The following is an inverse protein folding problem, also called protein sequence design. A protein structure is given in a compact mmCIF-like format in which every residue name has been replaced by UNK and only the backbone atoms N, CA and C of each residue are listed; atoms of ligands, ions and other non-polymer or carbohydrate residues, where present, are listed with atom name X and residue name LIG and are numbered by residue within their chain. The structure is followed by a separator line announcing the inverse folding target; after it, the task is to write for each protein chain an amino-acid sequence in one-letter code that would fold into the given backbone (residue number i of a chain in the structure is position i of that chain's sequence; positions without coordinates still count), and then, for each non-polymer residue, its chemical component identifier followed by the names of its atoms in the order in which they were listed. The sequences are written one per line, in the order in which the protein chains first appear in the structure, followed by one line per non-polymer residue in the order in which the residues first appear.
data_IF_670421357288
#
_entry.id   IF_670421357288
#
_cell.length_a   1.000
_cell.length_b   1.000
_cell.length_c   1.000
_cell.angle_alpha   90.00
_cell.angle_beta   90.00
_cell.angle_gamma   90.00
#
_symmetry.space_group_name_H-M   'P 1'
#
loop_
_entity.id
_entity.type
_entity.pdbx_description
1 polymer ?
#
# COMPACT_ATOMS: atom_id res chain seq x y z
N UNK A 1 -14.91 46.46 -68.57
CA UNK A 1 -16.42 46.03 -68.42
C UNK A 1 -16.26 44.40 -68.40
N UNK A 2 -15.64 43.67 -67.29
CA UNK A 2 -16.62 43.54 -66.70
C UNK A 2 -17.53 42.22 -66.58
N UNK A 3 -17.47 41.40 -65.51
CA UNK A 3 -18.24 40.39 -65.42
C UNK A 3 -18.59 39.16 -65.80
N UNK A 4 -19.02 38.00 -65.59
CA UNK A 4 -18.45 37.74 -63.92
C UNK A 4 -18.45 36.05 -64.33
N UNK A 5 -18.08 35.32 -63.06
CA UNK A 5 -17.77 33.69 -63.25
C UNK A 5 -18.76 33.09 -62.75
N UNK A 6 -19.53 31.68 -62.64
CA UNK A 6 -20.71 31.39 -62.82
C UNK A 6 -21.07 30.78 -61.59
N UNK A 7 -22.07 31.04 -61.09
CA UNK A 7 -22.56 30.63 -59.27
C UNK A 7 -21.99 29.25 -59.40
N UNK A 8 -22.06 29.25 -57.30
CA UNK A 8 -22.33 28.26 -56.76
C UNK A 8 -23.66 27.52 -56.74
N UNK A 9 -23.90 26.17 -57.10
CA UNK A 9 -24.98 25.33 -57.17
C UNK A 9 -24.56 24.88 -55.43
N UNK A 10 -25.74 25.10 -54.39
CA UNK A 10 -25.79 24.73 -53.46
C UNK A 10 -25.55 22.95 -53.18
N UNK A 11 -24.32 22.48 -51.83
CA UNK A 11 -23.93 21.72 -51.56
C UNK A 11 -25.23 20.82 -51.20
N UNK A 12 -25.69 19.88 -51.90
CA UNK A 12 -26.36 19.20 -51.52
C UNK A 12 -25.69 18.18 -49.90
N UNK A 13 -26.27 18.12 -49.01
CA UNK A 13 -26.37 17.38 -47.97
C UNK A 13 -25.04 15.79 -48.54
N UNK A 14 -23.70 15.73 -47.91
CA UNK A 14 -22.91 14.96 -48.37
C UNK A 14 -23.86 13.64 -47.79
N UNK A 15 -23.75 12.50 -48.34
CA UNK A 15 -24.38 11.21 -48.56
C UNK A 15 -23.26 11.02 -47.18
N UNK A 16 -23.97 9.64 -46.50
CA UNK A 16 -23.04 9.00 -45.41
C UNK A 16 -22.02 7.91 -46.38
N UNK A 17 -20.97 8.85 -45.98
CA UNK A 17 -19.31 7.35 -46.38
C UNK A 17 -19.84 6.02 -46.08
N UNK A 18 -19.33 5.13 -46.39
CA UNK A 18 -19.93 3.47 -46.55
C UNK A 18 -19.18 2.87 -45.22
N UNK A 19 -20.12 2.76 -43.69
CA UNK A 19 -20.52 1.77 -42.93
C UNK A 19 -19.70 1.89 -41.38
N UNK A 20 -19.49 3.37 -40.96
CA UNK A 20 -18.64 3.32 -39.67
C UNK A 20 -20.33 3.13 -38.91
N UNK A 21 -20.49 2.38 -37.92
CA UNK A 21 -21.39 2.79 -36.73
C UNK A 21 -21.93 3.65 -36.27
N UNK A 22 -23.04 4.00 -36.64
CA UNK A 22 -24.12 5.30 -36.46
C UNK A 22 -23.65 5.91 -34.94
N UNK A 23 -23.07 6.73 -35.19
CA UNK A 23 -23.03 7.49 -33.34
C UNK A 23 -24.57 7.41 -32.83
N UNK A 24 -24.55 7.65 -31.88
CA UNK A 24 -25.58 8.21 -30.86
C UNK A 24 -25.98 9.20 -30.84
N UNK A 25 -27.16 9.96 -30.56
CA UNK A 25 -27.61 11.46 -30.81
C UNK A 25 -27.10 11.78 -29.40
N UNK A 26 -27.02 11.34 -28.48
CA UNK A 26 -26.71 11.98 -27.46
C UNK A 26 -25.32 11.22 -26.44
N UNK A 27 -24.40 11.64 -25.66
CA UNK A 27 -23.52 10.82 -25.16
C UNK A 27 -23.99 9.61 -23.97
N UNK A 28 -23.21 8.88 -23.47
CA UNK A 28 -21.69 8.36 -24.29
C UNK A 28 -21.68 8.19 -25.43
N UNK A 29 -20.73 8.95 -26.06
CA UNK A 29 -20.35 7.99 -27.69
C UNK A 29 -19.62 6.79 -27.75
N UNK A 30 -19.47 5.70 -29.14
CA UNK A 30 -18.96 5.13 -29.36
C UNK A 30 -16.97 5.57 -29.73
N UNK A 31 -15.84 4.83 -28.99
CA UNK A 31 -14.73 4.62 -29.83
C UNK A 31 -14.87 4.92 -31.03
N UNK A 32 -13.50 5.74 -31.83
CA UNK A 32 -13.54 5.72 -32.80
C UNK A 32 -12.47 4.54 -33.52
N UNK A 33 -11.65 3.60 -32.45
CA UNK A 33 -10.46 2.93 -32.58
C UNK A 33 -11.07 1.58 -31.62
N UNK A 34 -10.46 0.62 -31.90
CA UNK A 34 -10.35 -0.77 -30.83
C UNK A 34 -10.33 -0.70 -29.62
N UNK A 35 -10.44 -1.04 -28.89
CA UNK A 35 -10.55 -1.10 -27.18
C UNK A 35 -9.62 -2.53 -27.03
N UNK A 36 -8.75 -2.62 -26.09
CA UNK A 36 -8.48 -4.06 -25.85
C UNK A 36 -9.46 -5.08 -25.13
N UNK A 37 -9.40 -6.09 -25.99
CA UNK A 37 -10.53 -7.20 -25.30
C UNK A 37 -11.74 -6.54 -25.75
N UNK A 38 -12.12 -5.57 -26.62
CA UNK A 38 -13.47 -5.17 -27.31
C UNK A 38 -14.30 -5.10 -26.50
N UNK A 39 -15.36 -5.50 -27.38
CA UNK A 39 -17.12 -5.77 -26.51
C UNK A 39 -17.31 -7.14 -25.98
N UNK A 40 -17.41 -6.88 -24.89
CA UNK A 40 -17.45 -8.31 -24.00
C UNK A 40 -18.78 -9.06 -24.55
N UNK A 41 -18.90 -10.53 -24.57
CA UNK A 41 -19.58 -11.24 -25.35
C UNK A 41 -19.99 -12.14 -23.85
N UNK A 42 -21.23 -12.62 -23.86
CA UNK A 42 -21.71 -13.41 -22.75
C UNK A 42 -21.07 -15.00 -22.73
N UNK A 43 -20.83 -16.12 -23.61
CA UNK A 43 -20.23 -16.76 -23.81
C UNK A 43 -18.73 -16.78 -23.42
N UNK A 44 -18.37 -16.11 -23.09
CA UNK A 44 -16.77 -15.89 -23.13
C UNK A 44 -16.11 -15.57 -22.04
N UNK A 45 -17.12 -14.31 -21.92
CA UNK A 45 -16.34 -12.88 -20.45
C UNK A 45 -17.57 -12.95 -19.76
N UNK A 46 -18.59 -13.98 -19.32
CA UNK A 46 -19.15 -14.28 -18.02
C UNK A 46 -18.22 -15.32 -17.43
N UNK A 47 -18.39 -15.81 -17.87
CA UNK A 47 -17.06 -17.72 -17.48
C UNK A 47 -16.05 -17.02 -17.18
N UNK A 48 -15.26 -16.34 -17.51
CA UNK A 48 -13.85 -15.72 -17.70
C UNK A 48 -13.88 -14.55 -16.52
N UNK A 49 -14.56 -13.97 -16.43
CA UNK A 49 -14.65 -12.91 -15.05
C UNK A 49 -15.10 -13.42 -13.79
N UNK A 50 -16.00 -14.45 -14.07
CA UNK A 50 -16.57 -15.04 -12.71
C UNK A 50 -15.46 -16.33 -12.08
N UNK A 51 -15.11 -16.80 -12.77
CA UNK A 51 -13.20 -17.68 -12.33
C UNK A 51 -12.57 -16.08 -11.69
N UNK A 52 -12.52 -15.31 -12.42
CA UNK A 52 -11.17 -14.12 -11.77
C UNK A 52 -11.97 -13.32 -10.36
N UNK A 53 -13.31 -13.24 -10.67
CA UNK A 53 -13.94 -12.61 -9.54
C UNK A 53 -13.55 -13.52 -8.06
N UNK A 54 -13.76 -14.72 -8.58
CA UNK A 54 -14.29 -15.87 -7.32
C UNK A 54 -12.50 -15.54 -6.72
N UNK A 55 -11.63 -15.75 -7.44
CA UNK A 55 -10.11 -15.67 -6.84
C UNK A 55 -10.24 -14.50 -6.16
N UNK A 56 -10.80 -13.20 -6.71
CA UNK A 56 -10.22 -12.38 -6.11
C UNK A 56 -10.66 -12.00 -4.64
N UNK A 57 -12.20 -12.43 -4.62
CA UNK A 57 -12.77 -12.73 -3.50
C UNK A 57 -12.53 -13.61 -2.48
N UNK A 58 -12.03 -14.65 -2.66
CA UNK A 58 -10.89 -15.51 -1.90
C UNK A 58 -9.54 -14.53 -1.45
N UNK A 59 -8.87 -13.94 -2.67
CA UNK A 59 -7.70 -13.17 -2.04
C UNK A 59 -7.83 -11.84 -1.06
N UNK A 60 -9.31 -11.21 -1.70
CA UNK A 60 -9.49 -10.37 -0.70
C UNK A 60 -10.05 -11.13 0.99
N UNK A 61 -10.80 -12.42 0.98
CA UNK A 61 -11.11 -12.46 2.36
C UNK A 61 -10.01 -13.47 2.97
N UNK A 62 -8.49 -13.52 2.44
CA UNK A 62 -7.10 -14.04 2.94
C UNK A 62 -6.91 -12.78 3.50
N UNK A 63 -6.56 -11.22 2.63
CA UNK A 63 -5.84 -10.09 3.63
C UNK A 63 -7.12 -9.41 4.23
N UNK A 64 -7.96 -9.56 4.21
CA UNK A 64 -8.92 -9.04 5.24
C UNK A 64 -8.78 -10.01 6.77
N UNK A 65 -8.81 -11.12 6.57
CA UNK A 65 -8.65 -12.61 7.52
C UNK A 65 -6.86 -12.06 8.14
N UNK A 66 -6.29 -11.85 7.53
CA UNK A 66 -4.81 -11.03 7.87
C UNK A 66 -4.52 -10.04 8.02
N UNK A 67 -5.54 -8.79 8.15
CA UNK A 67 -5.51 -7.85 8.70
C UNK A 67 -6.19 -7.36 10.15
N UNK A 68 -7.46 -8.36 9.96
CA UNK A 68 -8.45 -8.20 11.31
C UNK A 68 -7.34 -9.28 12.43
N UNK A 69 -6.79 -10.37 12.08
CA UNK A 69 -6.04 -11.16 12.90
C UNK A 69 -4.22 -10.12 13.03
N UNK A 70 -3.78 -9.49 12.27
CA UNK A 70 -2.42 -8.55 13.10
C UNK A 70 -3.20 -7.46 14.04
N UNK A 71 -4.53 -6.93 13.45
CA UNK A 71 -4.70 -6.03 14.83
C UNK A 71 -5.38 -6.59 16.14
N UNK A 72 -6.12 -7.69 16.00
CA UNK A 72 -5.73 -8.82 17.24
C UNK A 72 -4.59 -8.68 18.38
N UNK A 73 -3.44 -8.20 17.13
CA UNK A 73 -2.04 -8.53 18.16
C UNK A 73 -1.30 -7.08 18.12
N UNK A 74 -2.20 -5.96 18.03
CA UNK A 74 -1.69 -5.28 17.99
C UNK A 74 -0.42 -4.88 16.92
N UNK A 75 -0.95 -5.50 16.12
CA UNK A 75 0.13 -5.54 15.04
C UNK A 75 -0.42 -4.70 13.31
N UNK A 76 -0.24 -3.44 13.51
CA UNK A 76 -1.16 -2.96 12.38
C UNK A 76 -0.09 -2.73 11.33
N UNK A 77 -1.06 -3.26 10.35
CA UNK A 77 -0.18 -3.78 8.98
C UNK A 77 -1.06 -2.93 7.91
N UNK A 78 -1.54 -1.98 7.27
CA UNK A 78 -2.55 -1.18 6.34
C UNK A 78 -2.35 -1.47 5.12
N UNK A 79 -1.18 -2.34 4.51
CA UNK A 79 -1.03 -2.68 3.36
C UNK A 79 -1.99 -3.72 3.36
N UNK A 80 -2.55 -4.58 4.30
CA UNK A 80 -3.22 -5.88 3.77
C UNK A 80 -4.79 -5.38 3.88
N UNK A 81 -5.05 -4.14 4.47
CA UNK A 81 -6.09 -2.97 3.91
C UNK A 81 -6.31 -2.92 2.59
N UNK A 82 -5.19 -2.34 2.22
CA UNK A 82 -5.28 -1.37 1.08
C UNK A 82 -5.43 -2.85 0.16
N UNK A 83 -4.80 -4.10 0.26
CA UNK A 83 -4.75 -5.66 -0.54
C UNK A 83 -6.24 -5.99 -0.54
N UNK A 84 -6.68 -6.06 0.06
CA UNK A 84 -8.25 -6.19 0.88
C UNK A 84 -9.28 -5.39 -0.51
N UNK A 85 -9.01 -4.15 -0.24
CA UNK A 85 -9.73 -3.00 -1.40
C UNK A 85 -9.25 -3.11 -2.56
N UNK A 86 -7.69 -3.33 -2.87
CA UNK A 86 -7.90 -3.95 -4.16
C UNK A 86 -8.79 -5.17 -5.28
N UNK A 87 -8.68 -6.04 -4.12
CA UNK A 87 -9.28 -7.11 -4.68
C UNK A 87 -11.24 -6.30 -4.43
N UNK A 88 -11.38 -5.68 -3.86
CA UNK A 88 -12.80 -5.49 -3.96
C UNK A 88 -13.28 -4.39 -4.90
N UNK A 89 -12.11 -3.78 -5.82
CA UNK A 89 -12.14 -3.33 -7.21
C UNK A 89 -11.97 -3.94 -8.27
N UNK A 90 -11.40 -4.98 -8.15
CA UNK A 90 -11.61 -5.75 -9.18
C UNK A 90 -12.54 -6.51 -9.39
N UNK A 91 -13.16 -6.87 -8.18
CA UNK A 91 -14.42 -7.42 -8.01
C UNK A 91 -15.14 -6.55 -8.76
N UNK A 92 -15.29 -5.73 -8.85
CA UNK A 92 -16.40 -4.50 -9.46
C UNK A 92 -16.32 -4.17 -10.59
N UNK A 93 -14.88 -4.12 -11.34
CA UNK A 93 -14.33 -3.94 -12.66
C UNK A 93 -14.93 -5.47 -12.93
N UNK A 94 -15.00 -6.38 -12.47
CA UNK A 94 -15.66 -7.98 -13.62
C UNK A 94 -17.20 -7.78 -13.16
N UNK A 95 -17.43 -7.24 -12.19
CA UNK A 95 -18.85 -7.20 -12.35
C UNK A 95 -19.77 -6.57 -13.32
N UNK A 96 -19.20 -4.95 -13.68
CA UNK A 96 -19.15 -4.38 -14.12
C UNK A 96 -19.07 -4.66 -16.03
N UNK A 97 -18.32 -5.56 -16.13
CA UNK A 97 -17.54 -6.18 -17.33
C UNK A 97 -18.80 -7.42 -17.54
N UNK A 98 -19.00 -8.05 -16.68
CA UNK A 98 -20.31 -8.82 -16.99
C UNK A 98 -21.78 -8.19 -17.42
N UNK A 99 -22.01 -7.06 -17.18
CA UNK A 99 -23.21 -6.70 -16.65
C UNK A 99 -23.16 -5.64 -18.57
N UNK A 100 -22.20 -5.27 -18.64
CA UNK A 100 -21.33 -4.96 -20.20
C UNK A 100 -22.01 -6.17 -21.15
N UNK A 101 -21.44 -7.38 -20.60
CA UNK A 101 -21.58 -8.58 -21.33
C UNK A 101 -23.10 -8.50 -21.98
N UNK A 102 -23.90 -8.38 -20.61
CA UNK A 102 -25.43 -8.90 -20.71
C UNK A 102 -26.27 -8.16 -21.48
N UNK A 103 -25.59 -6.87 -21.10
CA UNK A 103 -26.53 -5.63 -21.90
C UNK A 103 -25.13 -4.77 -22.76
N UNK A 104 -24.52 -5.02 -23.98
CA UNK A 104 -24.22 -4.81 -24.85
C UNK A 104 -24.28 -2.89 -25.29
N UNK A 105 -25.28 -2.54 -25.72
CA UNK A 105 -25.59 -1.29 -26.07
C UNK A 105 -25.89 -0.12 -24.85
N UNK A 106 -25.69 -0.62 -23.74
CA UNK A 106 -25.66 0.23 -22.38
C UNK A 106 -24.31 1.01 -22.49
N UNK A 107 -24.28 1.94 -23.38
CA UNK A 107 -22.75 2.57 -23.31
C UNK A 107 -22.29 3.38 -21.83
N UNK A 108 -23.19 3.46 -20.90
CA UNK A 108 -22.53 4.27 -19.81
C UNK A 108 -21.81 3.23 -18.73
N UNK A 109 -22.36 1.59 -18.59
CA UNK A 109 -21.94 0.26 -18.27
C UNK A 109 -20.45 0.42 -18.69
N UNK A 110 -20.32 0.38 -20.63
CA UNK A 110 -19.06 0.24 -20.73
C UNK A 110 -17.88 1.10 -20.47
N UNK A 111 -18.36 2.11 -20.40
CA UNK A 111 -17.04 3.42 -19.67
C UNK A 111 -16.82 3.31 -18.28
N UNK A 112 -17.90 2.51 -17.86
CA UNK A 112 -17.44 2.30 -16.18
C UNK A 112 -16.87 1.26 -16.15
N UNK A 113 -17.05 0.41 -16.75
CA UNK A 113 -16.22 -0.66 -17.18
C UNK A 113 -14.72 -0.80 -17.36
N UNK A 114 -14.71 0.19 -18.29
CA UNK A 114 -13.21 0.90 -18.83
C UNK A 114 -12.26 1.28 -17.49
N UNK A 115 -13.07 2.43 -16.88
CA UNK A 115 -12.49 3.53 -15.77
C UNK A 115 -12.30 2.33 -14.79
N UNK A 116 -12.94 1.39 -14.46
CA UNK A 116 -12.57 0.59 -13.24
C UNK A 116 -11.53 -0.85 -13.46
N UNK A 117 -11.18 -0.92 -14.51
CA UNK A 117 -10.22 -1.57 -15.09
C UNK A 117 -9.16 -1.15 -15.56
N UNK A 118 -9.20 0.24 -15.60
CA UNK A 118 -7.97 1.26 -15.41
C UNK A 118 -7.58 1.55 -14.17
N UNK A 119 -8.74 1.87 -13.13
CA UNK A 119 -8.27 2.81 -12.29
C UNK A 119 -7.38 1.63 -10.45
N UNK A 120 -7.90 0.40 -10.98
CA UNK A 120 -7.98 -0.58 -10.13
C UNK A 120 -5.44 -0.86 -9.92
N UNK A 121 -5.59 -0.64 -10.87
CA UNK A 121 -4.16 -1.05 -11.33
C UNK A 121 -3.13 -0.64 -10.29
N UNK A 122 -3.15 0.73 -10.21
CA UNK A 122 -2.23 1.81 -9.41
C UNK A 122 -2.14 1.53 -7.88
N UNK A 123 -3.00 0.78 -7.51
CA UNK A 123 -2.82 0.56 -5.82
C UNK A 123 -1.33 -0.26 -5.99
N UNK A 124 -1.22 -1.52 -6.20
CA UNK A 124 0.07 -2.19 -6.23
C UNK A 124 1.20 -1.45 -6.73
N UNK A 125 1.46 -0.56 -7.56
CA UNK A 125 2.15 0.17 -7.70
C UNK A 125 2.81 0.89 -6.63
N UNK A 126 2.06 1.82 -5.77
CA UNK A 126 1.70 2.13 -4.41
C UNK A 126 2.24 1.85 -3.59
N UNK A 127 1.86 0.03 -3.53
CA UNK A 127 2.37 -0.60 -1.77
C UNK A 127 3.87 -0.73 -2.34
N UNK A 128 4.31 -1.59 -4.15
CA UNK A 128 5.71 -1.81 -4.11
C UNK A 128 6.33 -0.35 -4.53
N UNK A 129 6.21 0.37 -4.32
CA UNK A 129 7.02 2.08 -4.07
C UNK A 129 7.40 2.15 -2.62
N UNK A 130 6.30 2.38 -1.62
CA UNK A 130 6.10 1.79 -0.25
C UNK A 130 7.10 0.81 0.29
N UNK A 131 7.27 -0.40 -0.15
CA UNK A 131 8.12 -0.98 -0.08
C UNK A 131 9.78 -1.12 -0.11
N UNK A 132 9.52 -0.56 -1.42
CA UNK A 132 11.12 0.03 -2.03
C UNK A 132 11.75 0.83 -1.19
N UNK A 133 10.67 2.06 -0.58
CA UNK A 133 11.24 3.13 0.41
C UNK A 133 11.69 2.17 1.63
N UNK A 134 11.03 1.24 1.67
CA UNK A 134 11.41 0.79 2.89
C UNK A 134 12.45 0.04 3.24
N UNK A 135 13.02 -0.66 2.33
CA UNK A 135 13.93 -1.37 1.82
C UNK A 135 15.37 -0.21 1.79
N UNK A 136 15.26 0.97 0.94
CA UNK A 136 15.97 1.65 0.82
C UNK A 136 16.91 2.32 2.35
N UNK A 137 15.82 2.52 3.78
CA UNK A 137 15.85 3.26 5.19
C UNK A 137 16.83 1.79 5.51
N UNK A 138 16.38 0.43 4.95
CA UNK A 138 17.05 -0.90 5.27
C UNK A 138 18.25 -0.83 5.36
N UNK A 139 18.59 -0.31 3.70
CA UNK A 139 19.89 -0.79 3.07
C UNK A 139 20.93 0.71 3.37
N UNK A 140 20.07 1.81 3.55
CA UNK A 140 20.87 2.94 3.70
C UNK A 140 19.79 4.05 4.72
N UNK A 141 19.77 3.54 5.93
CA UNK A 141 19.47 5.01 6.59
C UNK A 141 19.81 6.20 6.39
N UNK A 142 20.52 7.00 6.64
CA UNK A 142 20.78 8.15 6.95
C UNK A 142 20.43 8.57 5.36
N UNK A 143 20.72 7.99 4.42
CA UNK A 143 19.71 8.88 3.03
C UNK A 143 18.66 8.12 2.93
N UNK A 144 17.74 7.27 3.00
CA UNK A 144 16.29 6.97 3.13
C UNK A 144 15.51 7.70 3.81
N UNK A 145 16.21 8.09 5.25
CA UNK A 145 15.55 8.95 5.83
C UNK A 145 15.72 10.58 5.76
N UNK A 146 16.45 10.77 4.70
CA UNK A 146 16.94 12.07 4.53
C UNK A 146 15.96 13.28 3.70
N UNK A 147 15.63 14.55 4.04
CA UNK A 147 14.39 15.02 3.98
C UNK A 147 14.21 15.05 2.22
N UNK A 148 15.06 15.30 1.43
CA UNK A 148 15.06 15.01 -0.08
C UNK A 148 14.35 13.65 -0.66
N UNK A 149 14.96 12.63 -0.23
CA UNK A 149 15.03 11.29 -0.42
C UNK A 149 12.96 10.69 0.13
N UNK A 150 13.10 11.78 1.50
CA UNK A 150 11.42 11.51 1.79
C UNK A 150 9.71 12.22 0.87
N UNK A 151 10.76 13.61 0.55
CA UNK A 151 10.15 14.11 -0.16
C UNK A 151 10.03 13.77 -1.73
N UNK A 152 11.18 13.08 -2.13
CA UNK A 152 11.07 12.53 -3.60
C UNK A 152 9.90 11.01 -3.63
N UNK A 153 9.87 10.55 -2.51
CA UNK A 153 9.10 9.80 -2.04
C UNK A 153 7.41 10.12 -1.77
N UNK A 154 7.27 11.21 -1.67
CA UNK A 154 6.36 11.83 -1.29
C UNK A 154 5.41 12.45 -2.50
N UNK A 155 6.42 13.10 -3.56
CA UNK A 155 6.14 13.73 -5.11
C UNK A 155 5.71 12.38 -5.55
N UNK A 156 6.79 11.67 -5.42
CA UNK A 156 5.86 9.86 -6.75
C UNK A 156 4.74 9.42 -6.21
N UNK A 157 4.23 9.26 -5.24
CA UNK A 157 2.91 9.09 -4.51
C UNK A 157 1.98 10.05 -4.74
N UNK A 158 1.99 11.18 -4.97
CA UNK A 158 1.39 11.95 -5.64
C UNK A 158 1.12 11.87 -7.03
N UNK A 159 2.55 12.26 -7.83
CA UNK A 159 2.10 12.08 -8.86
C UNK A 159 1.55 11.25 -9.44
N UNK A 160 1.34 9.82 -8.70
CA UNK A 160 0.79 8.37 -8.73
C UNK A 160 -0.99 8.67 -9.02
N UNK A 161 -1.43 9.68 -7.66
CA UNK A 161 -2.47 10.07 -7.14
C UNK A 161 -3.20 10.80 -9.05
N UNK A 162 -2.33 11.82 -8.51
CA UNK A 162 -2.33 12.84 -9.86
C UNK A 162 -2.61 12.35 -11.47
N UNK A 163 -1.95 11.16 -11.60
CA UNK A 163 -2.00 10.13 -13.03
C UNK A 163 -3.34 9.80 -13.05
N UNK A 164 -3.78 9.46 -11.91
CA UNK A 164 -4.79 8.48 -12.06
C UNK A 164 -6.18 9.31 -12.16
N UNK A 165 -6.44 10.29 -11.55
CA UNK A 165 -7.45 11.09 -11.73
C UNK A 165 -7.51 11.87 -13.27
N UNK A 166 -5.85 12.49 -13.87
CA UNK A 166 -5.78 12.51 -15.33
C UNK A 166 -6.34 11.70 -16.31
N UNK A 167 -6.30 10.49 -16.00
CA UNK A 167 -6.53 9.55 -17.09
C UNK A 167 -7.70 8.94 -16.74
N UNK A 168 -8.27 9.03 -15.74
CA UNK A 168 -10.05 9.14 -15.21
C UNK A 168 -10.77 10.35 -16.23
N UNK A 169 -10.43 11.06 -15.67
CA UNK A 169 -10.93 12.45 -16.68
C UNK A 169 -10.55 12.30 -18.17
N UNK A 170 -9.72 12.19 -18.60
CA UNK A 170 -9.69 12.26 -19.97
C UNK A 170 -9.98 11.11 -20.47
N UNK A 171 -10.18 9.89 -19.98
CA UNK A 171 -11.52 8.38 -20.28
C UNK A 171 -12.45 8.66 -20.51
N UNK A 172 -12.97 8.98 -18.98
CA UNK A 172 -14.53 9.41 -19.67
C UNK A 172 -14.99 10.90 -20.27
N UNK A 173 -14.47 11.52 -20.61
CA UNK A 173 -14.30 12.97 -21.35
C UNK A 173 -14.40 12.95 -22.75
N UNK A 174 -13.44 11.63 -23.34
CA UNK A 174 -13.04 11.21 -24.33
C UNK A 174 -14.48 10.58 -24.85
N UNK A 175 -15.43 10.15 -24.08
CA UNK A 175 -16.52 9.53 -24.59
C UNK A 175 -17.45 10.37 -24.28
N UNK A 176 -17.91 11.46 -23.90
CA UNK A 176 -18.61 12.55 -24.10
C UNK A 176 -18.47 14.34 -24.82
N UNK A 177 -17.38 13.88 -25.38
CA UNK A 177 -17.18 14.65 -26.70
C UNK A 177 -17.01 13.81 -28.19
N UNK A 178 -17.78 14.91 -29.25
CA UNK A 178 -17.22 14.18 -30.70
C UNK A 178 -16.29 15.24 -31.22
N UNK A 179 -15.79 16.18 -30.31
CA UNK A 179 -14.96 16.81 -31.48
C UNK A 179 -13.23 16.37 -31.63
N UNK A 180 -12.95 16.20 -32.49
CA UNK A 180 -11.84 15.80 -32.77
C UNK A 180 -10.73 16.05 -32.36
N UNK A 181 -10.84 17.53 -32.42
CA UNK A 181 -9.39 18.11 -31.49
C UNK A 181 -9.39 17.73 -30.00
N UNK A 182 -10.75 17.76 -29.38
CA UNK A 182 -10.24 17.56 -27.81
C UNK A 182 -9.93 16.04 -27.42
N UNK A 183 -10.65 15.07 -28.68
CA UNK A 183 -10.10 13.81 -28.59
C UNK A 183 -8.94 13.77 -28.47
N UNK A 184 -8.11 14.42 -29.67
CA UNK A 184 -6.64 14.15 -29.51
C UNK A 184 -5.79 14.30 -28.34
N UNK A 185 -6.37 15.97 -27.74
CA UNK A 185 -5.73 16.06 -26.47
C UNK A 185 -6.19 15.14 -25.60
N UNK A 186 -7.31 14.41 -25.41
CA UNK A 186 -7.42 13.49 -24.15
C UNK A 186 -6.65 12.49 -24.60
N UNK A 187 -6.31 12.05 -25.93
CA UNK A 187 -5.64 10.91 -26.33
C UNK A 187 -3.98 11.05 -25.46
N UNK A 188 -3.81 12.47 -26.26
CA UNK A 188 -2.32 12.75 -25.85
C UNK A 188 -1.87 12.64 -24.04
N UNK A 189 -3.17 12.81 -23.59
CA UNK A 189 -3.14 12.45 -22.19
C UNK A 189 -3.32 11.34 -21.60
N UNK A 190 -3.86 10.55 -22.24
CA UNK A 190 -4.15 8.89 -22.01
C UNK A 190 -2.91 8.62 -22.48
N UNK A 191 -1.93 8.35 -23.48
CA UNK A 191 -0.67 8.13 -23.93
C UNK A 191 0.50 8.48 -22.51
N UNK A 192 1.02 9.89 -22.29
CA UNK A 192 1.82 10.04 -21.38
C UNK A 192 1.08 9.75 -19.87
N UNK A 193 -0.36 9.72 -19.93
CA UNK A 193 -0.26 9.06 -17.90
C UNK A 193 -0.21 7.15 -18.46
N UNK A 194 -0.30 6.60 -19.23
CA UNK A 194 -0.02 5.55 -19.32
C UNK A 194 1.62 5.14 -19.22
N UNK A 195 2.04 5.80 -20.01
CA UNK A 195 3.62 5.68 -20.18
C UNK A 195 4.55 6.30 -18.72
N UNK A 196 4.20 7.28 -18.51
CA UNK A 196 4.63 7.02 -16.97
C UNK A 196 4.09 6.32 -15.54
N UNK A 197 2.55 5.83 -15.66
CA UNK A 197 2.40 4.79 -14.96
C UNK A 197 3.27 3.37 -15.07
N UNK A 198 3.92 3.55 -16.46
CA UNK A 198 4.69 1.98 -16.76
C UNK A 198 5.83 2.44 -16.04
N UNK A 199 6.50 3.45 -16.26
CA UNK A 199 7.72 4.13 -15.67
C UNK A 199 7.82 3.60 -13.98
N UNK A 200 6.85 4.08 -13.74
CA UNK A 200 6.18 4.05 -12.18
C UNK A 200 6.26 2.25 -11.65
N UNK A 201 5.81 1.98 -12.52
CA UNK A 201 5.64 0.31 -12.34
C UNK A 201 7.05 0.22 -12.32
N UNK A 202 7.71 -0.10 -13.14
CA UNK A 202 9.27 -0.22 -13.29
C UNK A 202 10.02 0.76 -12.10
N UNK A 203 9.66 1.53 -11.63
CA UNK A 203 10.70 2.06 -10.94
C UNK A 203 11.56 1.63 -9.34
N UNK A 204 10.45 1.06 -9.37
CA UNK A 204 10.97 0.26 -7.16
C UNK A 204 12.28 -1.10 -8.09
N UNK A 205 12.59 -1.23 -9.40
CA UNK A 205 13.36 -2.09 -9.88
C UNK A 205 14.63 -1.43 -9.68
N UNK A 206 14.85 -0.89 -10.46
CA UNK A 206 16.68 0.18 -10.14
C UNK A 206 16.30 0.57 -9.04
N UNK A 207 15.57 1.11 -8.29
CA UNK A 207 15.78 1.59 -7.02
C UNK A 207 16.67 0.69 -6.15
N UNK A 208 15.66 -0.65 -5.91
CA UNK A 208 16.52 -1.47 -5.22
C UNK A 208 17.73 -2.21 -5.38
N UNK A 209 17.99 -2.39 -6.89
CA UNK A 209 19.55 -2.94 -7.59
C UNK A 209 20.27 -1.55 -7.14
N UNK A 210 20.16 -0.31 -7.57
CA UNK A 210 21.00 0.61 -6.81
C UNK A 210 21.59 0.49 -5.27
N UNK A 211 20.19 0.71 -4.83
CA UNK A 211 20.49 0.26 -3.40
C UNK A 211 20.81 -0.72 -2.65
N UNK A 212 21.16 -1.98 -3.43
CA UNK A 212 21.69 -3.17 -3.32
C UNK A 212 23.45 -2.91 -3.46
N UNK A 213 23.81 -2.47 -4.91
CA UNK A 213 24.90 -2.29 -5.60
C UNK A 213 25.82 -0.83 -4.80
N UNK A 214 24.89 -0.10 -3.98
CA UNK A 214 25.95 1.01 -3.46
C UNK A 214 26.53 0.72 -2.15
N UNK A 215 27.80 0.70 -1.92
CA UNK A 215 28.55 0.21 -1.19
C UNK A 215 27.62 0.69 0.65
N UNK A 216 28.11 -0.25 1.60
CA UNK A 216 27.50 0.37 2.80
C UNK A 216 28.73 1.13 3.47
N UNK A 217 28.48 2.09 4.08
CA UNK A 217 29.34 3.28 4.85
C UNK A 217 29.82 3.08 5.83
N UNK A 218 29.59 2.38 7.08
CA UNK A 218 29.35 2.38 8.15
C UNK A 218 28.89 0.93 8.79
N UNK A 219 27.23 0.89 8.73
CA UNK A 219 26.79 0.09 9.61
C UNK A 219 26.16 -1.18 8.92
N UNK A 220 25.96 -2.05 9.14
CA UNK A 220 25.21 -2.75 7.87
C UNK A 220 24.00 -2.89 7.75
N UNK A 221 22.66 -3.52 7.14
CA UNK A 221 21.46 -3.27 6.74
C UNK A 221 20.38 -2.97 8.12
N UNK A 222 19.98 -2.32 8.68
CA UNK A 222 19.12 -2.12 9.56
C UNK A 222 17.71 -3.16 8.78
N UNK A 223 17.49 -4.40 9.41
CA UNK A 223 16.69 -5.29 9.56
C UNK A 223 15.46 -5.14 10.03
N UNK A 224 14.18 -5.01 9.15
CA UNK A 224 12.94 -4.91 9.81
C UNK A 224 12.19 -5.95 9.24
N UNK A 225 10.66 -5.88 9.91
CA UNK A 225 10.12 -7.00 9.87
C UNK A 225 10.34 -8.39 10.21
N UNK A 226 9.52 -9.63 9.69
CA UNK A 226 10.30 -11.06 9.77
C UNK A 226 10.67 -11.53 8.43
N UNK A 227 12.05 -12.21 8.68
CA UNK A 227 12.58 -13.10 7.67
C UNK A 227 13.98 -12.39 7.15
N UNK A 228 14.39 -12.94 6.19
CA UNK A 228 15.91 -12.02 5.57
C UNK A 228 15.57 -11.04 4.95
N UNK A 229 16.37 -10.11 5.01
CA UNK A 229 16.22 -8.66 3.74
C UNK A 229 16.25 -9.18 2.25
N UNK A 230 16.91 -10.17 2.03
CA UNK A 230 17.12 -10.60 0.45
C UNK A 230 15.75 -11.49 0.04
N UNK A 231 14.93 -11.56 0.94
CA UNK A 231 13.58 -12.25 0.36
C UNK A 231 12.79 -11.48 0.18
N UNK A 232 12.84 -9.85 1.12
CA UNK A 232 11.90 -8.51 0.93
C UNK A 232 12.37 -8.18 -0.65
N UNK A 233 13.45 -7.73 -0.50
CA UNK A 233 14.47 -7.71 -1.93
C UNK A 233 13.90 -8.43 -2.92
N UNK A 234 13.83 -9.59 -2.84
CA UNK A 234 13.16 -10.58 -4.10
C UNK A 234 12.03 -10.29 -4.57
N UNK A 235 10.95 -10.27 -3.41
CA UNK A 235 9.61 -10.29 -3.30
C UNK A 235 9.48 -8.68 -3.96
N UNK A 236 9.76 -7.88 -3.79
CA UNK A 236 9.56 -6.29 -4.92
C UNK A 236 10.00 -6.00 -5.94
N UNK A 237 11.30 -6.63 -6.19
CA UNK A 237 11.79 -6.99 -7.57
C UNK A 237 11.04 -8.04 -8.11
N UNK A 238 10.47 -9.40 -8.39
CA UNK A 238 9.38 -10.61 -8.97
C UNK A 238 8.04 -9.40 -9.15
N UNK A 239 7.81 -8.80 -7.87
CA UNK A 239 6.32 -8.16 -8.29
C UNK A 239 6.41 -7.11 -8.85
N UNK A 240 7.72 -6.60 -8.91
CA UNK A 240 7.96 -5.10 -9.80
C UNK A 240 7.79 -5.15 -11.31
N UNK A 241 8.64 -6.37 -11.39
CA UNK A 241 9.01 -6.80 -12.76
C UNK A 241 7.08 -6.73 -13.25
N UNK A 242 6.54 -8.05 -12.76
CA UNK A 242 5.43 -8.56 -13.47
C UNK A 242 4.54 -7.24 -13.52
N UNK A 243 4.50 -6.09 -12.74
CA UNK A 243 3.53 -4.86 -12.60
C UNK A 243 3.59 -4.24 -13.83
N UNK A 244 5.54 -4.25 -14.13
CA UNK A 244 5.63 -3.85 -15.10
C UNK A 244 5.55 -4.09 -17.12
N UNK A 245 5.63 -5.58 -16.62
CA UNK A 245 4.74 -6.49 -17.92
C UNK A 245 3.58 -6.02 -18.01
N UNK A 246 2.56 -5.89 -17.19
CA UNK A 246 1.14 -5.82 -17.18
C UNK A 246 1.18 -3.99 -18.16
N UNK A 247 1.87 -2.83 -16.88
CA UNK A 247 1.89 -1.72 -17.59
C UNK A 247 2.26 -1.56 -18.87
N UNK A 248 3.66 -1.97 -19.26
CA UNK A 248 3.98 -1.91 -20.11
C UNK A 248 3.52 -2.83 -21.25
N UNK A 249 2.62 -3.82 -21.49
CA UNK A 249 1.67 -3.72 -22.25
C UNK A 249 0.59 -3.03 -22.15
N UNK A 250 0.05 -2.40 -21.90
CA UNK A 250 -0.77 -1.68 -21.72
C UNK A 250 -0.85 0.01 -22.37
N UNK A 251 0.54 0.32 -22.18
CA UNK A 251 1.18 1.31 -22.70
C UNK A 251 1.65 0.88 -24.43
N UNK A 252 2.50 -0.02 -24.44
CA UNK A 252 2.40 -0.57 -25.96
C UNK A 252 1.15 -0.47 -26.84
N UNK A 253 -0.14 -1.34 -26.28
CA UNK A 253 -1.17 -1.21 -27.12
C UNK A 253 -1.65 0.49 -27.00
N UNK A 254 -1.93 0.86 -25.93
CA UNK A 254 -2.10 2.18 -26.08
C UNK A 254 -1.75 3.24 -27.32
N UNK A 255 0.12 3.08 -27.49
CA UNK A 255 0.79 3.75 -28.50
C UNK A 255 0.29 3.70 -30.09
N UNK A 256 -0.94 1.82 -30.24
CA UNK A 256 -1.28 1.37 -31.58
C UNK A 256 -2.34 1.20 -31.41
N UNK A 257 -3.33 2.48 -31.91
CA UNK A 257 -4.38 2.13 -32.11
C UNK A 257 -4.96 1.48 -33.27
N UNK A 258 -5.72 0.84 -33.46
CA UNK A 258 -6.19 0.39 -34.16
C UNK A 258 -7.88 0.36 -34.93
N UNK A 259 -7.83 0.39 -36.35
CA UNK A 259 -9.37 0.88 -36.65
C UNK A 259 -10.21 -0.50 -35.79
N UNK A 260 -11.50 -0.16 -35.62
CA UNK A 260 -12.63 -1.41 -35.05
C UNK A 260 -13.03 -2.10 -35.82
N UNK A 261 -11.99 -2.35 -37.37
CA UNK A 261 -12.44 -3.52 -38.35
C UNK A 261 -11.12 -4.35 -38.41
N UNK A 262 -10.28 -3.69 -37.76
CA UNK A 262 -9.23 -4.41 -37.63
C UNK A 262 -8.50 -4.71 -36.40
N UNK A 263 -8.89 -5.76 -36.13
CA UNK A 263 -8.77 -5.78 -34.60
C UNK A 263 -6.64 -6.64 -34.80
N UNK A 264 -5.94 -6.44 -33.85
CA UNK A 264 -4.85 -6.89 -33.77
C UNK A 264 -4.72 -7.95 -32.49
N UNK A 265 -3.99 -8.68 -32.89
CA UNK A 265 -3.13 -9.77 -31.57
C UNK A 265 -3.67 -9.49 -30.25
N UNK A 266 -2.74 -8.59 -30.04
CA UNK A 266 -2.75 -7.75 -28.78
C UNK A 266 -3.76 -7.24 -28.34
N UNK A 267 -5.26 -6.94 -29.25
CA UNK A 267 -6.40 -6.55 -28.46
C UNK A 267 -7.50 -7.41 -28.65
N UNK A 268 -7.52 -8.92 -28.44
CA UNK A 268 -7.56 -9.87 -27.99
C UNK A 268 -8.23 -9.94 -26.45
N UNK A 269 -9.68 -10.73 -26.07
CA UNK A 269 -9.82 -11.05 -25.16
C UNK A 269 -9.05 -11.65 -24.25
N UNK A 270 -8.29 -12.69 -24.73
CA UNK A 270 -6.87 -13.50 -24.07
C UNK A 270 -5.83 -12.45 -23.25
N UNK A 271 -5.87 -11.34 -24.45
CA UNK A 271 -4.46 -10.59 -23.41
C UNK A 271 -5.23 -9.78 -22.67
N UNK A 272 -6.29 -9.17 -22.86
CA UNK A 272 -7.28 -8.34 -21.68
C UNK A 272 -7.36 -8.76 -20.50
N UNK A 273 -7.38 -9.94 -20.42
CA UNK A 273 -7.50 -10.83 -19.03
C UNK A 273 -6.43 -11.07 -18.30
N UNK A 274 -5.41 -11.66 -19.09
CA UNK A 274 -4.04 -11.52 -18.85
C UNK A 274 -3.46 -10.76 -18.36
N UNK A 275 -3.46 -9.66 -18.86
CA UNK A 275 -2.85 -8.11 -18.48
C UNK A 275 -3.31 -7.21 -17.50
N UNK A 276 -4.58 -7.44 -17.49
CA UNK A 276 -5.35 -6.58 -16.75
C UNK A 276 -5.40 -7.18 -15.46
N UNK A 277 -5.95 -8.55 -15.13
CA UNK A 277 -6.57 -9.16 -14.13
C UNK A 277 -5.31 -10.44 -13.80
N UNK A 278 -4.73 -11.21 -14.93
CA UNK A 278 -4.44 -12.37 -14.39
C UNK A 278 -2.44 -11.86 -13.85
N UNK A 279 -1.89 -10.95 -14.19
CA UNK A 279 -0.55 -10.33 -13.59
C UNK A 279 -1.28 -9.98 -12.16
N UNK A 280 -2.37 -9.45 -11.73
CA UNK A 280 -2.63 -8.43 -10.57
C UNK A 280 -2.50 -9.99 -9.79
N UNK A 281 -3.40 -10.68 -9.83
CA UNK A 281 -4.20 -11.98 -9.01
C UNK A 281 -3.03 -12.47 -8.75
N UNK A 282 -1.95 -12.93 -9.82
CA UNK A 282 -0.90 -13.35 -9.46
C UNK A 282 0.10 -12.54 -8.18
N UNK A 283 0.35 -11.28 -8.82
CA UNK A 283 1.01 -10.40 -7.40
C UNK A 283 0.36 -10.30 -6.06
N UNK A 284 -1.07 -10.22 -5.99
CA UNK A 284 -2.17 -10.46 -4.68
C UNK A 284 -1.69 -12.28 -4.20
N UNK A 285 -1.41 -12.88 -4.77
CA UNK A 285 -1.30 -14.54 -4.49
C UNK A 285 -0.13 -14.38 -3.82
N UNK A 286 0.72 -13.79 -4.55
CA UNK A 286 2.43 -13.88 -3.85
C UNK A 286 2.29 -12.82 -2.75
N UNK A 287 1.91 -11.67 -2.94
CA UNK A 287 1.62 -11.22 -1.19
C UNK A 287 1.15 -11.51 -0.04
N UNK A 288 -0.09 -12.56 -0.22
CA UNK A 288 -0.83 -13.48 0.78
C UNK A 288 0.50 -14.40 1.10
N UNK A 289 0.78 -15.39 -0.12
CA UNK A 289 1.86 -16.64 0.35
C UNK A 289 3.15 -16.19 1.07
N UNK A 290 3.19 -15.03 0.70
CA UNK A 290 4.93 -14.57 1.10
C UNK A 290 4.68 -13.85 2.88
N UNK A 291 3.74 -14.02 3.11
CA UNK A 291 3.01 -13.11 4.00
C UNK A 291 3.78 -11.98 4.34
N UNK A 292 2.87 -10.94 3.36
CA UNK A 292 4.10 -9.46 3.65
C UNK A 292 3.53 -8.71 4.95
N UNK A 293 2.76 -9.28 5.24
CA UNK A 293 2.26 -8.67 6.74
C UNK A 293 3.71 -8.58 7.79
N UNK A 294 3.79 -9.70 7.65
CA UNK A 294 5.30 -9.99 8.66
C UNK A 294 6.75 -9.45 8.37
N UNK A 295 7.02 -9.76 7.02
CA UNK A 295 8.05 -9.13 6.13
C UNK A 295 8.13 -7.71 6.10
N UNK A 296 7.24 -7.15 5.74
CA UNK A 296 7.25 -5.79 5.59
C UNK A 296 6.79 -4.81 6.57
N UNK A 297 6.77 -5.46 7.72
CA UNK A 297 6.29 -5.04 9.16
C UNK A 297 7.29 -4.11 9.67
N UNK A 298 6.81 -2.22 9.98
CA UNK A 298 7.57 -1.80 10.76
C UNK A 298 6.52 -0.95 11.69
N UNK A 299 7.24 -0.81 13.23
CA UNK A 299 6.58 -0.01 14.25
C UNK A 299 6.48 1.37 13.96
N UNK A 300 4.84 1.58 14.38
CA UNK A 300 4.74 2.46 14.51
C UNK A 300 5.04 3.83 14.99
N UNK A 301 5.15 5.22 14.31
CA UNK A 301 6.08 6.06 14.71
C UNK A 301 7.25 6.41 14.61
N UNK A 302 7.89 5.38 13.78
CA UNK A 302 9.50 4.68 12.77
C UNK A 302 9.48 6.56 12.09
N UNK A 303 10.64 7.31 12.53
CA UNK A 303 10.74 8.60 11.82
C UNK A 303 12.33 8.99 11.84
N UNK A 304 13.20 7.83 12.36
CA UNK A 304 14.51 8.32 11.79
C UNK A 304 15.90 7.19 11.92
N UNK A 305 16.95 6.99 11.81
CA UNK A 305 17.60 6.02 11.36
C UNK A 305 17.34 5.27 13.13
N UNK A 306 17.65 4.34 13.24
CA UNK A 306 18.01 3.26 14.01
C UNK A 306 16.06 2.72 13.98
N UNK A 307 15.47 3.40 13.85
CA UNK A 307 13.92 3.33 14.09
C UNK A 307 13.81 1.83 14.23
N UNK A 308 14.01 1.18 13.09
CA UNK A 308 13.73 -0.10 12.12
C UNK A 308 14.19 -1.20 13.42
N UNK A 309 15.62 -1.34 14.18
CA UNK A 309 16.18 -2.04 14.66
C UNK A 309 14.67 -1.78 16.24
N UNK A 310 14.74 -0.74 16.46
CA UNK A 310 14.75 -0.64 17.90
C UNK A 310 12.47 -1.08 17.89
N UNK A 311 11.85 -0.78 16.77
CA UNK A 311 10.72 -1.57 16.83
C UNK A 311 11.28 -2.80 16.75
N UNK A 312 11.55 -3.66 16.40
CA UNK A 312 11.80 -5.05 15.75
C UNK A 312 12.51 -5.19 17.41
N UNK A 313 13.63 -4.90 17.71
CA UNK A 313 13.62 -5.44 18.91
C UNK A 313 12.48 -5.20 20.32
N UNK A 314 11.39 -4.80 20.37
CA UNK A 314 10.60 -4.46 21.25
C UNK A 314 9.65 -5.01 20.63
N UNK A 315 9.71 -5.65 19.46
CA UNK A 315 8.38 -6.54 19.30
C UNK A 315 8.75 -8.08 19.35
N UNK A 316 10.10 -8.34 20.13
CA UNK A 316 10.58 -9.23 20.28
C UNK A 316 10.70 -9.79 21.67
N UNK A 317 10.90 -8.74 22.59
CA UNK A 317 11.12 -8.81 23.76
C UNK A 317 10.35 -9.48 24.90
N UNK A 318 8.69 -9.74 24.53
CA UNK A 318 7.84 -10.19 25.03
C UNK A 318 8.06 -12.37 24.83
N UNK A 319 8.49 -12.24 23.38
CA UNK A 319 8.90 -13.80 23.43
C UNK A 319 10.15 -14.19 24.24
N UNK A 320 10.88 -13.41 24.01
CA UNK A 320 11.99 -13.39 24.70
C UNK A 320 12.32 -13.54 26.34
N UNK A 321 11.35 -12.91 26.73
CA UNK A 321 11.12 -12.82 28.39
C UNK A 321 10.54 -14.21 28.54
N UNK A 322 9.47 -14.18 28.06
CA UNK A 322 8.57 -15.91 28.23
C UNK A 322 9.48 -17.25 28.00
N UNK A 323 10.34 -17.01 27.14
CA UNK A 323 11.16 -18.69 26.63
C UNK A 323 12.29 -18.06 27.85
N UNK A 324 13.12 -17.24 28.46
CA UNK A 324 13.79 -16.71 29.66
C UNK A 324 13.04 -17.39 30.76
N UNK A 325 11.73 -17.31 30.76
CA UNK A 325 11.03 -17.63 32.10
C UNK A 325 10.92 -19.02 31.89
N UNK A 326 10.66 -19.79 30.95
CA UNK A 326 10.39 -21.10 30.45
C UNK A 326 11.78 -21.95 30.83
N UNK A 327 12.77 -21.43 30.40
CA UNK A 327 13.94 -21.79 30.62
C UNK A 327 14.20 -22.07 32.45
N UNK A 328 13.86 -20.65 32.63
CA UNK A 328 14.28 -20.50 34.45
C UNK A 328 13.32 -21.12 35.27
N UNK A 329 12.15 -21.97 34.93
CA UNK A 329 11.45 -22.93 35.57
C UNK A 329 11.55 -23.87 35.18
N UNK A 330 12.77 -24.97 34.21
CA UNK A 330 12.93 -25.97 34.51
C UNK A 330 14.40 -26.11 34.75
N UNK A 331 14.54 -26.26 36.14
CA UNK A 331 15.96 -26.43 36.49
C UNK A 331 16.03 -28.14 36.13
N UNK A 332 17.29 -27.81 35.45
CA UNK A 332 18.03 -29.13 35.23
C UNK A 332 18.09 -30.21 34.15
N UNK A 333 17.23 -29.74 33.24
CA UNK A 333 17.44 -31.29 31.79
C UNK A 333 18.04 -30.17 30.95
N UNK A 334 19.24 -30.02 31.05
CA UNK A 334 20.22 -29.93 29.46
C UNK A 334 21.57 -29.84 30.38
N UNK A 335 21.85 -31.01 30.89
CA UNK A 335 23.07 -31.57 30.40
C UNK A 335 22.91 -32.47 29.00
N UNK A 336 24.13 -32.34 28.24
CA UNK A 336 23.99 -33.08 27.19
C UNK A 336 24.77 -34.46 27.69
N UNK A 337 24.04 -35.96 27.46
CA UNK A 337 24.49 -36.99 27.57
C UNK A 337 25.87 -37.01 27.48
N UNK A 338 26.69 -37.79 27.87
CA UNK A 338 28.20 -37.80 27.84
C UNK A 338 28.33 -38.60 26.32
N UNK A 339 28.82 -37.90 25.05
CA UNK A 339 28.79 -38.76 24.47
C UNK A 339 28.84 -38.10 22.54
N UNK A 340 28.23 -37.30 22.48
CA UNK A 340 27.50 -36.63 21.22
C UNK A 340 28.30 -35.59 20.80
N UNK A 341 29.11 -35.25 19.70
CA UNK A 341 30.08 -34.79 18.97
C UNK A 341 29.26 -33.24 18.92
N UNK A 342 29.95 -32.30 19.57
CA UNK A 342 29.51 -31.01 20.01
C UNK A 342 30.00 -29.99 18.97
N UNK A 343 30.06 -30.23 18.04
CA UNK A 343 30.02 -29.23 16.34
C UNK A 343 29.52 -28.49 15.99
N UNK A 344 27.96 -29.12 16.03
CA UNK A 344 26.72 -28.31 15.40
C UNK A 344 26.11 -27.46 16.50
N UNK A 345 26.08 -27.92 17.87
CA UNK A 345 25.43 -27.08 18.99
C UNK A 345 26.03 -25.92 19.29
N UNK A 346 27.57 -26.50 19.32
CA UNK A 346 28.44 -25.20 19.61
C UNK A 346 28.89 -24.06 18.99
N UNK A 347 28.27 -24.72 17.51
CA UNK A 347 28.51 -23.35 16.28
C UNK A 347 27.05 -22.32 15.98
N UNK A 348 26.36 -23.23 16.60
CA UNK A 348 24.64 -22.53 16.91
C UNK A 348 25.15 -21.62 17.76
N UNK A 349 24.99 -21.77 18.99
CA UNK A 349 25.64 -21.34 20.54
C UNK A 349 26.62 -20.51 20.27
N UNK A 350 27.57 -20.60 19.34
CA UNK A 350 28.63 -19.46 19.32
C UNK A 350 28.23 -18.33 18.36
N UNK A 351 27.69 -18.75 17.02
CA UNK A 351 26.86 -17.44 16.60
C UNK A 351 25.85 -16.69 17.03
N UNK A 352 25.31 -17.23 18.14
CA UNK A 352 24.51 -16.52 18.88
C UNK A 352 24.87 -16.01 19.47
N UNK A 353 25.56 -16.04 20.79
CA UNK A 353 26.22 -15.12 21.71
C UNK A 353 27.39 -14.01 20.66
N UNK A 354 28.26 -14.59 19.64
CA UNK A 354 29.03 -13.92 18.96
C UNK A 354 28.28 -12.38 18.16
N UNK A 355 26.87 -12.61 17.93
CA UNK A 355 25.44 -12.09 17.35
C UNK A 355 25.13 -10.87 18.75
N UNK A 356 25.34 -11.68 20.05
CA UNK A 356 24.98 -11.11 21.23
C UNK A 356 26.26 -9.27 21.54
N UNK A 357 27.18 -10.55 21.43
CA UNK A 357 28.69 -9.53 21.72
C UNK A 357 28.64 -8.21 20.66
N UNK A 358 28.75 -8.58 19.67
CA UNK A 358 28.43 -7.38 18.02
C UNK A 358 27.24 -6.66 18.24
N UNK A 359 26.20 -7.17 18.84
CA UNK A 359 24.98 -6.15 19.69
C UNK A 359 25.13 -5.50 20.91
N UNK A 360 26.01 -6.04 21.63
CA UNK A 360 26.53 -4.94 22.72
C UNK A 360 27.71 -4.16 22.35
N UNK A 361 28.69 -4.50 21.63
CA UNK A 361 29.89 -3.77 20.98
C UNK A 361 29.50 -2.16 20.77
N UNK A 362 28.64 -2.40 19.81
CA UNK A 362 27.70 -1.34 19.02
C UNK A 362 27.29 -0.37 19.53
N UNK A 363 27.15 -0.94 20.51
CA UNK A 363 26.13 0.21 21.87
C UNK A 363 27.41 0.85 22.58
N UNK A 364 28.68 0.43 22.61
CA UNK A 364 29.67 1.24 23.36
C UNK A 364 30.36 2.44 23.01
N UNK A 365 30.16 2.61 21.30
CA UNK A 365 30.30 3.42 20.50
C UNK A 365 30.07 4.96 20.17
N UNK A 366 29.22 5.45 21.43
CA UNK A 366 29.32 6.71 21.38
C UNK A 366 29.27 7.18 22.90
N UNK A 367 30.42 8.34 22.92
CA UNK A 367 30.81 9.20 24.42
C UNK A 367 29.58 9.85 24.70
N UNK A 368 28.43 9.09 25.39
CA UNK A 368 27.97 10.03 26.68
C UNK A 368 27.80 8.94 28.10
N UNK A 369 28.04 9.60 28.99
CA UNK A 369 27.59 8.74 30.55
C UNK A 369 26.64 8.51 30.63
N UNK A 370 26.24 6.99 30.78
CA UNK A 370 25.29 6.15 30.45
C UNK A 370 25.06 6.22 32.43
N UNK A 371 24.35 6.76 32.80
CA UNK A 371 24.19 6.57 34.43
C UNK A 371 23.42 5.85 34.53
N UNK A 372 23.54 3.98 35.10
CA UNK A 372 22.72 3.93 35.69
C UNK A 372 21.61 3.81 36.31
N UNK A 373 20.45 4.21 36.46
CA UNK A 373 19.16 4.24 36.75
C UNK A 373 17.98 3.51 36.44
N UNK A 374 18.74 2.10 36.66
CA UNK A 374 17.16 0.97 36.70
C UNK A 374 16.41 1.17 38.20
N UNK A 375 15.60 2.06 37.88
CA UNK A 375 14.33 1.80 38.86
C UNK A 375 13.38 2.67 39.24
N UNK A 376 12.71 3.20 37.22
CA UNK A 376 11.54 3.85 36.79
C UNK A 376 10.34 2.98 37.76
N UNK A 377 9.32 3.50 38.17
CA UNK A 377 8.13 3.05 38.28
C UNK A 377 7.06 2.44 37.88
N UNK A 378 6.20 1.52 37.90
CA UNK A 378 5.56 1.04 36.77
C UNK A 378 4.77 2.02 36.69
N UNK A 379 4.07 1.81 35.06
CA UNK A 379 2.78 2.59 34.56
C UNK A 379 1.87 2.80 36.00
N UNK A 380 1.45 1.89 36.48
CA UNK A 380 0.57 1.95 37.54
C UNK A 380 1.04 2.42 38.85
N UNK A 381 2.58 2.73 39.41
CA UNK A 381 2.57 3.10 40.18
C UNK A 381 2.61 4.59 39.80
N UNK A 382 2.92 5.08 39.08
CA UNK A 382 2.89 6.31 38.62
C UNK A 382 1.56 7.12 38.54
N UNK A 383 0.53 6.43 37.59
CA UNK A 383 -0.44 6.66 38.13
C UNK A 383 -1.36 7.04 39.13
N UNK A 384 -1.18 6.23 40.24
CA UNK A 384 -0.98 6.21 41.99
C UNK A 384 -0.44 7.68 42.59
N UNK A 385 0.59 7.83 41.66
CA UNK A 385 1.41 9.06 42.20
C UNK A 385 1.06 10.33 42.08
N UNK A 386 0.79 10.27 40.77
CA UNK A 386 -0.67 11.11 39.78
C UNK A 386 -1.80 11.55 40.39
N UNK A 387 -2.86 10.33 40.68
CA UNK A 387 -3.95 10.62 41.48
C UNK A 387 -3.73 11.10 42.92
N UNK A 388 -2.60 10.71 44.18
CA UNK A 388 -1.83 12.10 44.74
C UNK A 388 -1.66 13.04 45.15
N UNK A 389 -0.95 13.38 43.81
CA UNK A 389 -0.48 14.74 43.98
C UNK A 389 -2.00 15.56 43.33
N UNK A 390 -2.70 15.06 42.32
CA UNK A 390 -3.99 15.53 41.76
C UNK A 390 -4.75 15.78 42.66
N UNK A 391 -4.87 15.11 43.79
CA UNK A 391 -6.06 15.39 44.84
C UNK A 391 -5.57 16.35 46.17
N UNK A 392 -4.11 16.28 46.14
CA UNK A 392 -3.75 17.27 47.16
C UNK A 392 -3.40 18.39 46.72
N UNK A 393 -3.37 18.64 45.20
CA UNK A 393 -3.39 19.93 44.72
C UNK A 393 -5.05 20.77 44.52
N UNK A 394 -5.61 19.62 44.05
CA UNK A 394 -7.06 19.97 44.39
C UNK A 394 -7.52 20.43 46.05
N UNK A 395 -7.03 19.96 46.56
CA UNK A 395 -7.83 20.30 48.15
C UNK A 395 -6.76 21.25 48.65
N UNK A 396 -6.13 21.90 47.97
CA UNK A 396 -4.94 22.70 48.52
C UNK A 396 -5.91 24.04 47.21
N UNK A 397 -6.26 23.82 46.38
CA UNK A 397 -6.80 25.00 45.60
C UNK A 397 -8.29 25.39 46.08
N UNK A 398 -9.02 24.05 46.59
CA UNK A 398 -10.44 24.25 47.31
C UNK A 398 -9.83 25.09 48.85
N UNK A 399 -8.88 25.09 49.20
CA UNK A 399 -8.67 25.55 50.74
C UNK A 399 -7.96 27.21 50.07
N UNK A 400 -7.28 27.87 49.00
CA UNK A 400 -7.25 28.67 49.00
C UNK A 400 -8.40 29.46 48.27
N UNK A 401 -9.23 28.88 48.07
CA UNK A 401 -10.57 29.27 47.19
C UNK A 401 -10.77 29.63 45.45
N UNK A 402 -10.29 29.12 45.07
CA UNK A 402 -10.24 29.39 43.51
C UNK A 402 -10.91 28.04 43.27
N UNK A 403 -11.38 27.52 43.75
CA UNK A 403 -12.52 26.18 43.34
C UNK A 403 -14.07 26.16 44.06
N UNK A 404 -14.99 26.56 43.53
CA UNK A 404 -16.02 26.55 44.46
C UNK A 404 -16.69 24.85 44.44
N UNK A 405 -16.86 24.06 45.28
CA UNK A 405 -17.38 23.12 45.44
C UNK A 405 -18.75 23.47 44.82
N UNK A 406 -19.56 22.38 44.17
CA UNK A 406 -20.90 22.50 43.94
C UNK A 406 -22.05 22.03 45.20
N UNK A 407 -22.66 23.00 45.74
CA UNK A 407 -23.43 22.66 47.48
C UNK A 407 -24.47 21.56 47.45
N UNK A 408 -24.23 20.20 46.40
CA UNK A 408 -24.93 19.11 46.24
C UNK A 408 -24.03 17.83 46.51
N UNK A 409 -22.97 17.63 47.22
CA UNK A 409 -22.26 16.78 47.63
C UNK A 409 -22.20 17.12 49.57
N UNK A 410 -23.92 17.69 50.48
CA UNK A 410 -23.46 17.27 51.42
C UNK A 410 -24.65 16.46 51.40
N UNK A 411 -23.92 14.89 51.88
CA UNK A 411 -24.16 13.86 52.33
C UNK A 411 -23.81 12.84 52.99
N UNK A 412 -23.33 12.81 54.18
CA UNK A 412 -22.12 12.64 54.91
C UNK A 412 -22.04 10.80 54.77
N UNK A 413 -21.41 10.69 53.47
CA UNK A 413 -20.74 9.06 53.52
C UNK A 413 -19.30 8.83 53.14
N UNK A 414 -18.69 9.35 54.19
CA UNK A 414 -17.32 9.50 54.03
C UNK A 414 -16.34 8.27 53.49
N UNK A 415 -16.09 8.38 52.14
CA UNK A 415 -14.55 7.98 51.43
C UNK A 415 -14.07 9.20 51.04
N UNK A 416 -13.06 9.64 51.68
CA UNK A 416 -12.80 11.09 51.27
C UNK A 416 -12.01 11.09 49.75
N UNK A 417 -12.66 10.85 49.10
CA UNK A 417 -11.89 10.74 47.02
C UNK A 417 -12.88 11.84 46.68
N UNK A 418 -12.09 12.74 46.13
CA UNK A 418 -12.89 13.94 45.04
C UNK A 418 -13.23 12.74 43.79
N UNK A 419 -13.93 13.65 43.38
CA UNK A 419 -14.85 12.80 42.02
C UNK A 419 -14.26 13.21 41.17
N UNK A 420 -14.05 11.64 40.58
CA UNK A 420 -13.18 11.91 38.90
C UNK A 420 -13.21 12.57 37.91
N UNK A 421 -14.60 13.20 38.35
CA UNK A 421 -14.65 14.48 37.13
C UNK A 421 -14.25 15.67 37.08
N UNK A 422 -13.59 15.84 38.75
CA UNK A 422 -12.75 16.63 38.63
C UNK A 422 -11.56 16.75 38.50
N UNK A 423 -10.64 15.89 38.67
CA UNK A 423 -9.44 14.98 38.47
C UNK A 423 -9.03 14.81 37.09
N UNK A 424 -9.91 15.16 35.86
CA UNK A 424 -9.39 15.70 34.68
C UNK A 424 -9.12 16.94 34.20
N UNK A 425 -9.42 17.73 35.20
CA UNK A 425 -9.44 19.16 34.75
C UNK A 425 -8.01 19.63 35.00
N UNK A 426 -7.24 18.87 35.85
CA UNK A 426 -5.87 18.63 36.07
C UNK A 426 -4.98 18.55 35.03
N UNK A 427 -3.74 19.54 34.25
CA UNK A 427 -3.31 19.56 33.04
C UNK A 427 -2.49 17.66 33.44
N UNK A 428 -2.32 16.30 32.70
CA UNK A 428 -1.38 15.35 32.57
C UNK A 428 0.06 15.95 32.31
N UNK A 429 1.36 15.98 32.98
CA UNK A 429 2.67 16.90 32.35
C UNK A 429 2.82 15.39 31.55
N UNK A 430 3.71 15.12 30.09
CA UNK A 430 4.05 14.14 29.63
C UNK A 430 5.02 13.25 30.65
#
# INVERSE_FOLDING_TARGET
MSDSPPSGGPGGPGGPGPGGPQQPSSPPYLPSYAILGGNPTVPLDVPISTVFMAIFIAAGAVHMGVFRANIKRDHKFVFSALLFVFCLARVFALITRIVWAAHPDNLSVAVASNVLVAAGVVLLFLVNLIFTQRIVRSYHPQFGWHKITNGAFIATFALVIALLIMLITATVHSFFTLDPEVRAKDRDVQLVGATLLALLAFLPFPIVVLAIMWPYRQSGPEKFGYGSLRAQVFLVMTTSLLLTVGAGFRTGVAYDPRPLRESAWFLTKPCFYIFNFGIEVIVVIIYAAARVDRRFWVGDGSKAPGDYIASRRASMLPVYREQNRRESMLPGMLQPPPGISSGRASRARSTFADNIQELEGVASGSDAPFTSASDGPSVRSREIEWEKRAQHELEKRISDGDVQVPSALNTGDTDGAVPEHLLSKVPRDE
#
